data_IF_419407376804
#
_entry.id   IF_419407376804
#
_cell.length_a   1.000
_cell.length_b   1.000
_cell.length_c   1.000
_cell.angle_alpha   90.00
_cell.angle_beta   90.00
_cell.angle_gamma   90.00
#
_symmetry.space_group_name_H-M   'P 1'
#
loop_
_entity.id
_entity.type
_entity.pdbx_description
1 polymer ?
#
# COMPACT_ATOMS: atom_id res chain seq x y z
N UNK A 1 0.85 -1.62 7.29
CA UNK A 1 1.84 -2.24 7.02
C UNK A 1 2.12 -3.15 7.88
N UNK A 2 1.78 -4.73 7.68
CA UNK A 2 2.02 -5.31 8.48
C UNK A 2 3.87 -5.49 8.96
N UNK A 3 3.76 -6.32 10.23
CA UNK A 3 4.66 -6.04 11.21
C UNK A 3 5.71 -7.02 10.50
N UNK A 4 5.31 -8.35 9.91
CA UNK A 4 6.58 -9.21 9.24
C UNK A 4 7.07 -9.01 7.92
N UNK A 5 6.75 -7.53 7.55
CA UNK A 5 7.39 -6.94 6.20
C UNK A 5 8.08 -5.29 6.81
N UNK A 6 8.09 -5.43 8.02
CA UNK A 6 8.56 -4.03 8.35
C UNK A 6 9.90 -4.07 8.25
N UNK A 7 10.81 -4.73 8.08
CA UNK A 7 12.21 -5.03 8.29
C UNK A 7 12.85 -4.96 6.68
N UNK A 8 11.84 -5.04 5.72
CA UNK A 8 12.06 -5.28 4.58
C UNK A 8 11.38 -4.02 3.80
N UNK A 9 10.40 -3.74 4.56
CA UNK A 9 10.18 -2.12 3.76
C UNK A 9 10.85 -0.95 4.40
N UNK A 10 11.07 -0.64 5.52
CA UNK A 10 12.14 0.70 6.20
C UNK A 10 13.57 0.60 5.32
N UNK A 11 13.77 -0.91 4.99
CA UNK A 11 15.21 -1.14 4.78
C UNK A 11 15.53 -0.67 3.04
N UNK A 12 14.44 -0.77 2.02
CA UNK A 12 14.16 -0.02 1.05
C UNK A 12 13.78 1.44 0.49
N UNK A 13 14.03 1.93 1.90
CA UNK A 13 13.57 3.71 1.95
C UNK A 13 12.59 3.57 0.35
N UNK A 14 12.07 3.07 0.73
CA UNK A 14 10.52 3.50 -1.06
C UNK A 14 9.54 4.45 -0.90
N UNK A 15 9.28 4.52 0.67
CA UNK A 15 8.51 6.03 0.51
C UNK A 15 9.04 6.60 1.09
N UNK A 16 9.39 7.92 0.54
CA UNK A 16 10.14 8.70 1.04
C UNK A 16 9.17 9.73 1.92
N UNK A 17 9.33 10.54 2.88
CA UNK A 17 8.81 11.62 3.85
C UNK A 17 7.35 10.86 4.44
N UNK A 18 7.30 9.64 4.90
CA UNK A 18 5.75 8.84 5.35
C UNK A 18 5.84 9.93 6.99
N UNK A 19 5.12 9.78 7.72
CA UNK A 19 5.18 9.48 9.38
C UNK A 19 3.97 8.38 9.44
N UNK A 20 4.71 7.45 10.73
CA UNK A 20 3.94 6.65 11.64
C UNK A 20 3.20 7.22 12.74
N UNK A 21 1.50 7.02 12.37
CA UNK A 21 0.49 7.91 12.70
C UNK A 21 0.10 6.74 13.64
N UNK A 22 -0.19 5.51 13.64
CA UNK A 22 -0.60 4.31 14.50
C UNK A 22 0.30 3.12 14.54
N UNK A 23 0.52 2.24 15.41
CA UNK A 23 1.18 1.30 16.38
C UNK A 23 0.31 -0.01 16.59
N UNK A 24 -0.39 -0.56 16.29
CA UNK A 24 -0.96 -2.13 17.09
C UNK A 24 0.24 -3.36 17.19
N UNK A 25 -0.65 -3.85 17.33
CA UNK A 25 0.38 -5.41 18.44
C UNK A 25 1.15 -5.89 16.23
N UNK A 26 0.45 -5.94 15.21
CA UNK A 26 0.44 -6.73 14.63
C UNK A 26 0.90 -5.35 13.24
N UNK A 27 0.95 -4.23 13.10
CA UNK A 27 0.62 -3.43 12.06
C UNK A 27 1.14 -2.11 12.41
N UNK A 28 1.82 -1.24 11.42
CA UNK A 28 2.19 -0.12 11.50
C UNK A 28 1.13 0.81 10.56
N UNK A 29 0.35 1.90 10.74
CA UNK A 29 -0.04 2.80 9.73
C UNK A 29 0.44 4.05 9.75
N UNK A 30 1.03 4.05 8.72
CA UNK A 30 2.03 5.16 7.96
C UNK A 30 0.59 6.28 6.87
N UNK A 31 1.23 7.10 7.50
CA UNK A 31 0.89 8.52 6.79
C UNK A 31 2.01 9.47 5.64
N UNK A 32 1.66 9.78 4.34
CA UNK A 32 2.24 10.20 3.45
C UNK A 32 1.69 11.12 2.33
N UNK A 33 2.66 11.92 2.12
CA UNK A 33 2.09 12.62 0.64
C UNK A 33 2.78 12.47 -0.15
N UNK A 34 2.07 12.40 -1.53
CA UNK A 34 2.68 11.59 -2.80
C UNK A 34 2.13 12.79 -4.06
N UNK A 35 3.04 12.73 -4.98
CA UNK A 35 2.70 14.17 -5.94
C UNK A 35 1.52 13.63 -7.16
N UNK A 36 1.47 11.63 -7.15
CA UNK A 36 0.53 11.27 -8.08
C UNK A 36 0.13 9.91 -7.48
N UNK A 37 -1.36 9.89 -7.91
CA UNK A 37 -1.59 8.80 -7.50
C UNK A 37 -1.17 7.29 -7.51
N UNK A 38 -0.56 7.47 -9.10
CA UNK A 38 0.01 6.13 -9.67
C UNK A 38 1.27 5.88 -9.04
N UNK A 39 1.69 6.78 -8.25
CA UNK A 39 3.08 6.08 -7.52
C UNK A 39 2.99 5.44 -5.93
N UNK A 40 2.11 5.65 -5.48
CA UNK A 40 1.47 5.07 -3.84
C UNK A 40 0.37 3.75 -4.65
N UNK A 41 -0.03 3.77 -5.99
CA UNK A 41 -1.22 2.62 -6.39
C UNK A 41 0.43 1.44 -6.68
N UNK A 42 1.23 2.12 -7.61
CA UNK A 42 2.31 1.01 -7.81
C UNK A 42 3.34 0.61 -6.53
N UNK A 43 3.66 1.27 -5.84
CA UNK A 43 4.21 0.67 -4.22
C UNK A 43 3.42 0.14 -3.21
N UNK A 44 1.73 0.03 -3.24
CA UNK A 44 0.89 -0.64 -2.74
C UNK A 44 0.80 -2.25 -3.40
N UNK A 45 1.02 -2.10 -5.15
CA UNK A 45 0.63 -3.91 -5.43
C UNK A 45 2.09 -4.23 -5.12
N UNK A 46 3.38 -3.75 -5.18
CA UNK A 46 4.35 -4.69 -4.93
C UNK A 46 4.62 -5.55 -3.43
N UNK A 47 4.02 -4.73 -2.30
CA UNK A 47 3.57 -5.25 -1.24
C UNK A 47 2.48 -5.89 -0.77
N UNK A 48 1.15 -6.28 -1.81
CA UNK A 48 0.18 -7.12 -1.39
C UNK A 48 0.60 -8.46 -1.04
N UNK A 49 0.38 -9.14 0.12
CA UNK A 49 -1.08 -8.60 0.91
C UNK A 49 -0.35 -7.81 2.18
N UNK A 50 0.65 -7.33 2.75
CA UNK A 50 1.49 -6.72 3.71
C UNK A 50 0.80 -5.28 3.69
N UNK A 51 0.80 -4.77 2.40
CA UNK A 51 0.39 -3.07 2.72
C UNK A 51 -1.01 -3.01 2.32
N UNK A 52 -1.88 -2.38 2.67
CA UNK A 52 -2.99 -1.81 2.41
C UNK A 52 -3.53 -0.62 2.25
N UNK A 53 -4.46 0.62 1.55
CA UNK A 53 -4.58 1.44 1.71
C UNK A 53 -5.98 1.76 2.59
N UNK A 54 -5.46 2.46 3.41
CA UNK A 54 -6.65 3.08 4.61
C UNK A 54 -7.70 4.11 3.67
N UNK A 55 -6.41 5.08 3.39
CA UNK A 55 -7.24 6.50 3.49
C UNK A 55 -6.57 6.96 1.97
N UNK A 56 -6.77 8.01 1.55
CA UNK A 56 -8.52 8.33 1.10
C UNK A 56 -8.81 6.67 0.31
N UNK A 57 -10.46 6.83 0.53
CA UNK A 57 -11.40 5.91 0.00
C UNK A 57 -11.23 5.36 -1.05
N UNK A 58 -11.34 6.64 -2.07
CA UNK A 58 -11.07 6.47 -3.98
C UNK A 58 -9.57 5.91 -3.89
N UNK A 59 -8.86 5.98 -3.23
CA UNK A 59 -7.98 5.45 -3.88
C UNK A 59 -7.86 3.98 -3.28
N UNK A 60 -8.42 3.46 -2.72
CA UNK A 60 -8.67 2.21 -1.81
C UNK A 60 -9.38 1.52 -3.44
N UNK A 61 -10.60 2.11 -3.63
CA UNK A 61 -11.36 1.73 -4.42
C UNK A 61 -10.56 1.31 -5.82
N UNK A 62 -10.09 2.25 -6.32
CA UNK A 62 -9.18 2.31 -7.58
C UNK A 62 -8.06 0.98 -7.64
N UNK A 63 -7.28 0.91 -6.42
CA UNK A 63 -6.94 -0.27 -6.34
C UNK A 63 -7.42 -1.75 -6.41
N UNK A 64 -8.40 -2.30 -5.63
CA UNK A 64 -9.42 -3.02 -5.62
C UNK A 64 -9.54 -3.39 -7.22
N UNK A 65 -10.50 -2.28 -7.93
CA UNK A 65 -10.58 -2.13 -8.93
C UNK A 65 -9.20 -2.44 -10.32
N UNK A 66 -8.56 -2.24 -10.07
CA UNK A 66 -7.17 -2.83 -10.50
C UNK A 66 -6.93 -4.23 -10.77
N UNK A 67 -6.84 -4.70 -8.99
CA UNK A 67 -6.78 -5.68 -8.75
C UNK A 67 -7.74 -7.27 -9.67
N UNK A 68 -9.21 -6.55 -9.56
CA UNK A 68 -9.76 -7.29 -9.45
C UNK A 68 -10.07 -7.56 -11.21
N UNK A 69 -9.90 -6.06 -12.08
CA UNK A 69 -9.85 -5.95 -13.74
C UNK A 69 -8.55 -7.41 -13.84
N UNK A 70 -7.64 -7.08 -13.10
CA UNK A 70 -6.65 -7.98 -13.43
C UNK A 70 -6.83 -9.57 -13.66
N UNK A 71 -7.59 -9.60 -12.00
CA UNK A 71 -8.02 -11.15 -11.97
C UNK A 71 -8.95 -11.98 -12.83
N UNK A 72 -10.10 -10.99 -13.14
CA UNK A 72 -11.17 -11.26 -13.91
C UNK A 72 -10.58 -11.40 -15.75
N UNK A 73 -9.51 -10.79 -16.39
CA UNK A 73 -8.50 -10.52 -17.49
C UNK A 73 -7.68 -11.60 -17.35
N UNK A 74 -7.65 -12.68 -16.63
CA UNK A 74 -6.77 -13.83 -16.19
C UNK A 74 -7.57 -15.37 -16.13
N UNK A 75 -9.21 -15.13 -16.02
CA UNK A 75 -9.69 -16.21 -16.07
C UNK A 75 -10.38 -16.13 -17.75
N UNK A 76 -10.03 -15.09 -18.54
CA UNK A 76 -10.71 -15.44 -19.92
C UNK A 76 -9.24 -16.52 -20.18
#
# INVERSE_FOLDING_TARGET
>A
LDKNAKEYFFRKEILSNYQIIDKDETSYTLSTQVSYEDEILHLVKQWIPYIKILAPIELKIRLEDILKSYLNNLSK
#
